data_IF_481498185031
#
_entry.id   IF_481498185031
#
_cell.length_a   1.000
_cell.length_b   1.000
_cell.length_c   1.000
_cell.angle_alpha   90.00
_cell.angle_beta   90.00
_cell.angle_gamma   90.00
#
_symmetry.space_group_name_H-M   'P 1'
#
loop_
_entity.id
_entity.type
_entity.pdbx_description
1 polymer ?
#
# COMPACT_ATOMS: atom_id res chain seq x y z
N UNK A 1 -1.94 -46.60 42.39
CA UNK A 1 -0.88 -46.27 41.79
C UNK A 1 -0.83 -46.38 40.10
N UNK A 2 -1.63 -45.61 39.53
CA UNK A 2 -1.24 -45.13 37.95
C UNK A 2 -0.72 -43.82 37.71
N UNK A 3 0.89 -43.85 37.36
CA UNK A 3 1.15 -42.73 36.88
C UNK A 3 0.10 -42.69 35.75
N UNK A 4 -0.66 -42.02 35.27
CA UNK A 4 -0.66 -41.19 33.69
C UNK A 4 1.00 -39.64 33.40
N UNK A 5 1.57 -40.18 32.93
CA UNK A 5 2.45 -39.09 32.53
C UNK A 5 1.86 -38.69 31.49
N UNK A 6 1.12 -37.90 31.16
CA UNK A 6 0.28 -37.51 29.54
C UNK A 6 1.47 -36.79 28.66
N UNK A 7 1.52 -37.97 27.53
CA UNK A 7 2.36 -37.64 26.44
C UNK A 7 1.88 -36.43 26.12
N UNK A 8 2.53 -34.71 26.25
CA UNK A 8 2.26 -34.02 25.63
C UNK A 8 2.38 -34.27 24.13
N UNK A 9 1.72 -33.53 23.25
CA UNK A 9 2.21 -33.56 21.89
C UNK A 9 3.60 -33.19 21.75
N UNK A 10 4.20 -33.61 20.77
CA UNK A 10 5.72 -34.03 20.41
C UNK A 10 6.22 -32.26 20.33
N UNK A 11 7.33 -31.92 20.87
CA UNK A 11 7.53 -30.97 20.02
C UNK A 11 7.48 -30.30 18.57
N UNK A 12 7.48 -31.24 17.98
CA UNK A 12 8.16 -31.47 16.66
C UNK A 12 6.98 -31.18 15.63
N UNK A 13 5.72 -32.07 16.49
CA UNK A 13 4.56 -31.80 15.76
C UNK A 13 3.85 -30.39 15.95
N UNK A 14 3.94 -29.93 17.08
CA UNK A 14 3.66 -28.74 17.58
C UNK A 14 4.43 -27.38 15.99
N UNK A 15 5.24 -27.60 16.04
CA UNK A 15 6.57 -26.76 14.98
C UNK A 15 5.97 -27.11 13.52
N UNK A 16 5.21 -27.86 13.02
CA UNK A 16 5.60 -28.00 11.72
C UNK A 16 4.14 -28.16 11.46
N UNK A 17 2.68 -27.71 12.41
CA UNK A 17 1.80 -27.40 12.31
C UNK A 17 1.90 -25.34 12.65
N UNK A 18 2.86 -24.97 13.74
CA UNK A 18 3.18 -23.67 12.96
C UNK A 18 3.74 -23.13 11.69
N UNK A 19 4.50 -23.90 11.33
CA UNK A 19 4.97 -23.69 9.59
C UNK A 19 4.06 -23.93 8.74
N UNK A 20 2.67 -24.93 9.20
CA UNK A 20 2.02 -24.98 8.18
C UNK A 20 1.04 -23.34 8.39
N UNK A 21 0.46 -22.59 9.23
CA UNK A 21 -0.63 -22.10 9.69
C UNK A 21 0.71 -20.61 9.59
N UNK A 22 1.71 -20.39 9.47
CA UNK A 22 2.65 -19.53 9.22
C UNK A 22 2.51 -19.10 7.46
N UNK A 23 2.80 -20.09 6.91
CA UNK A 23 2.58 -20.53 5.24
C UNK A 23 0.77 -19.93 4.82
N UNK A 24 -0.34 -20.67 5.52
CA UNK A 24 -1.51 -20.37 5.16
C UNK A 24 -1.47 -18.42 5.51
N UNK A 25 -1.26 -18.33 6.53
CA UNK A 25 -1.66 -16.83 6.98
C UNK A 25 -0.65 -16.06 6.08
N UNK A 26 0.21 -16.63 5.76
CA UNK A 26 1.52 -15.76 5.11
C UNK A 26 1.05 -15.34 3.34
N UNK A 27 0.29 -16.46 3.05
CA UNK A 27 -0.35 -16.77 1.53
C UNK A 27 -1.75 -15.65 1.96
N UNK A 28 -2.35 -15.86 2.68
CA UNK A 28 -3.55 -14.24 3.21
C UNK A 28 -3.07 -13.21 3.89
N UNK A 29 -1.67 -13.29 4.02
CA UNK A 29 -1.60 -12.09 4.65
C UNK A 29 -1.77 -10.61 3.26
N UNK A 30 -1.77 -10.70 2.22
CA UNK A 30 -2.60 -10.06 1.02
C UNK A 30 -3.55 -9.07 1.91
N UNK A 31 -4.28 -9.77 2.52
CA UNK A 31 -5.46 -10.42 2.87
C UNK A 31 -6.19 -9.69 4.46
N UNK A 32 -5.19 -9.92 5.47
CA UNK A 32 -5.19 -9.93 6.46
C UNK A 32 -4.44 -8.79 6.73
N UNK A 33 -4.94 -7.94 7.72
CA UNK A 33 -4.32 -6.31 8.64
C UNK A 33 -2.96 -7.38 10.01
N UNK A 34 -2.15 -6.76 9.97
CA UNK A 34 -1.28 -6.81 10.59
C UNK A 34 -1.67 -6.41 12.31
N UNK A 35 -2.87 -5.45 12.19
CA UNK A 35 -3.57 -5.20 13.69
C UNK A 35 -4.07 -6.18 13.67
N UNK A 36 -4.70 -7.38 13.14
CA UNK A 36 -5.25 -8.77 13.42
C UNK A 36 -4.60 -9.21 14.79
N UNK A 37 -5.56 -9.34 15.92
CA UNK A 37 -4.61 -10.63 16.41
C UNK A 37 -4.27 -11.27 16.79
N UNK A 38 -4.87 -12.72 15.49
CA UNK A 38 -4.39 -13.60 14.97
C UNK A 38 -2.59 -13.12 14.55
N UNK A 39 -2.72 -12.40 13.75
CA UNK A 39 -0.88 -11.57 13.31
C UNK A 39 -0.26 -11.41 14.74
N UNK A 40 -0.74 -10.65 15.22
CA UNK A 40 -0.14 -10.25 16.69
C UNK A 40 0.36 -11.15 17.49
N UNK A 41 -0.50 -12.10 17.48
CA UNK A 41 -0.17 -13.77 18.74
C UNK A 41 0.46 -13.94 17.84
N UNK A 42 0.88 -14.44 16.75
CA UNK A 42 1.75 -15.29 15.90
C UNK A 42 3.13 -14.15 16.00
N UNK A 43 3.09 -13.41 15.55
CA UNK A 43 4.18 -12.28 15.72
C UNK A 43 5.01 -12.96 16.86
N UNK A 44 4.09 -12.48 18.52
CA UNK A 44 4.52 -12.89 19.79
C UNK A 44 5.03 -14.36 19.59
N UNK A 45 4.22 -15.27 19.16
CA UNK A 45 5.26 -16.45 19.23
C UNK A 45 6.46 -16.96 18.31
N UNK A 46 6.34 -16.34 17.35
CA UNK A 46 7.34 -16.19 15.94
C UNK A 46 8.66 -15.84 16.79
N UNK A 47 8.82 -14.52 17.44
CA UNK A 47 9.93 -14.25 18.41
C UNK A 47 10.77 -14.58 19.14
N UNK A 48 9.32 -15.73 19.98
CA UNK A 48 9.82 -16.83 20.65
C UNK A 48 10.89 -18.28 20.64
N UNK A 49 10.24 -18.26 19.25
CA UNK A 49 10.90 -19.51 18.64
C UNK A 49 11.83 -19.12 17.12
N UNK A 50 13.09 -19.96 17.63
CA UNK A 50 14.32 -20.08 16.71
C UNK A 50 14.12 -20.77 15.32
N UNK A 51 13.51 -21.71 14.95
CA UNK A 51 12.88 -22.84 13.99
C UNK A 51 11.81 -22.14 13.05
N UNK A 52 11.07 -20.99 13.73
CA UNK A 52 9.59 -20.67 12.43
C UNK A 52 10.30 -19.19 12.08
N UNK A 53 11.56 -18.46 12.83
CA UNK A 53 11.75 -16.96 12.55
C UNK A 53 11.99 -16.97 10.80
N UNK A 54 13.22 -18.04 10.35
CA UNK A 54 13.17 -17.72 8.99
C UNK A 54 12.01 -17.64 8.18
N UNK A 55 10.69 -18.53 8.65
CA UNK A 55 9.53 -18.81 7.55
C UNK A 55 8.82 -17.74 7.99
N UNK A 56 8.51 -17.06 9.43
CA UNK A 56 8.19 -15.65 9.71
C UNK A 56 8.68 -14.10 8.84
N UNK A 57 9.95 -14.78 8.84
CA UNK A 57 10.67 -13.57 8.18
C UNK A 57 10.37 -13.54 6.27
N UNK A 58 10.08 -14.83 5.93
CA UNK A 58 9.65 -14.56 4.25
C UNK A 58 7.84 -14.24 4.15
N UNK A 59 6.66 -15.19 4.97
CA UNK A 59 5.63 -15.00 4.82
C UNK A 59 5.08 -14.50 5.82
N UNK A 60 5.63 -14.03 6.82
CA UNK A 60 4.31 -12.89 7.44
C UNK A 60 4.81 -11.65 7.48
N UNK A 61 6.37 -11.38 7.80
CA UNK A 61 7.07 -9.73 7.80
C UNK A 61 7.20 -9.19 6.44
N UNK A 62 7.11 -9.99 5.42
CA UNK A 62 6.99 -9.41 3.73
C UNK A 62 5.90 -8.45 3.85
N UNK A 63 4.67 -8.76 4.50
CA UNK A 63 3.60 -7.35 4.22
C UNK A 63 3.29 -6.88 5.38
N UNK A 64 3.07 -5.51 5.44
CA UNK A 64 2.65 -4.70 6.22
C UNK A 64 1.58 -4.35 5.91
N UNK A 65 0.33 -4.45 6.20
CA UNK A 65 -1.20 -4.47 5.94
C UNK A 65 -1.66 -3.14 7.09
N UNK A 66 -1.61 -2.12 7.09
CA UNK A 66 -2.06 -0.96 8.36
C UNK A 66 -3.53 -0.63 7.60
N UNK A 67 -4.56 -1.38 8.59
CA UNK A 67 -6.26 -1.47 7.86
C UNK A 67 -6.83 -1.03 9.20
N UNK A 68 -7.94 -0.84 9.57
CA UNK A 68 -8.58 -1.25 10.44
C UNK A 68 -10.13 -1.43 10.61
N UNK A 69 -10.02 -3.19 10.88
CA UNK A 69 -10.98 -3.76 10.60
C UNK A 69 -11.94 -3.58 11.85
N UNK A 70 -11.97 -2.38 12.22
CA UNK A 70 -13.52 -2.42 12.77
C UNK A 70 -14.70 -2.03 12.65
N UNK A 71 -15.34 -3.39 11.95
CA UNK A 71 -16.40 -4.19 11.62
C UNK A 71 -16.75 -5.17 12.12
N UNK A 72 -16.24 -5.94 12.81
CA UNK A 72 -17.11 -7.28 13.34
C UNK A 72 -16.05 -7.52 15.15
N UNK A 73 -17.19 -6.89 15.96
CA UNK A 73 -16.62 -7.02 17.73
C UNK A 73 -15.30 -7.19 18.02
N UNK A 74 -14.52 -6.29 18.53
CA UNK A 74 -13.40 -6.16 19.44
C UNK A 74 -12.24 -6.56 18.84
N UNK A 75 -11.52 -5.39 18.31
CA UNK A 75 -9.79 -5.43 18.88
C UNK A 75 -9.31 -4.06 18.44
N UNK A 76 -8.40 -4.10 19.26
CA UNK A 76 -7.11 -3.20 19.54
C UNK A 76 -6.95 -2.18 18.24
N UNK A 77 -7.41 -0.66 18.08
CA UNK A 77 -7.28 0.25 16.97
C UNK A 77 -5.64 0.21 16.72
N UNK A 78 -5.85 0.54 15.49
CA UNK A 78 -4.39 0.93 14.63
C UNK A 78 -3.11 2.00 15.02
N UNK A 79 -3.28 2.41 15.90
CA UNK A 79 -2.67 3.32 16.62
C UNK A 79 -1.91 2.60 17.55
N UNK A 80 -2.72 1.81 18.64
CA UNK A 80 -1.95 0.72 19.36
C UNK A 80 -0.75 -0.25 18.74
N UNK A 81 -1.37 -0.52 17.51
CA UNK A 81 -0.24 -1.61 16.80
C UNK A 81 0.59 -0.96 15.98
N UNK A 82 0.20 0.66 15.44
CA UNK A 82 1.53 1.46 15.17
C UNK A 82 2.67 1.44 16.39
N UNK A 83 1.63 1.57 17.74
CA UNK A 83 3.20 2.00 18.74
C UNK A 83 3.47 0.41 18.64
N UNK A 84 3.10 -0.76 18.93
CA UNK A 84 3.81 -2.29 19.11
C UNK A 84 4.89 -2.22 17.91
N UNK A 85 4.65 -1.92 16.81
CA UNK A 85 5.11 -2.30 15.82
C UNK A 85 6.80 -1.54 15.90
N UNK A 86 6.85 0.09 16.03
CA UNK A 86 7.42 0.90 15.75
C UNK A 86 8.76 0.51 17.00
N UNK A 87 8.23 -0.07 18.68
CA UNK A 87 8.99 -0.25 19.42
C UNK A 87 9.37 -1.82 18.96
N UNK A 88 8.80 -2.71 18.40
CA UNK A 88 9.61 -4.26 17.87
C UNK A 88 10.43 -3.39 16.96
N UNK A 89 10.42 -2.73 16.34
CA UNK A 89 11.94 -2.32 15.31
C UNK A 89 12.64 -1.46 16.08
N UNK A 90 12.37 -1.15 17.36
CA UNK A 90 13.39 -0.25 17.88
C UNK A 90 14.36 -1.06 18.63
N UNK A 91 13.41 -2.31 19.24
CA UNK A 91 14.42 -3.06 20.19
C UNK A 91 14.92 -4.25 18.81
N UNK A 92 13.99 -4.56 18.00
CA UNK A 92 15.09 -5.66 17.07
C UNK A 92 14.63 -4.80 15.60
N UNK A 93 15.82 -4.19 14.74
CA UNK A 93 15.95 -3.74 13.72
C UNK A 93 16.03 -4.21 12.71
N UNK A 94 16.38 -5.33 12.58
CA UNK A 94 16.55 -6.14 12.03
C UNK A 94 15.12 -6.93 10.88
N UNK A 95 13.84 -6.35 11.88
CA UNK A 95 12.82 -7.49 11.46
C UNK A 95 12.15 -5.90 10.03
N UNK A 96 12.65 -4.33 10.54
CA UNK A 96 12.23 -3.74 9.47
C UNK A 96 12.66 -4.01 7.78
N UNK A 97 13.57 -4.70 7.77
CA UNK A 97 14.51 -4.99 6.68
C UNK A 97 13.74 -6.49 6.01
N UNK A 98 13.09 -6.95 6.98
CA UNK A 98 12.27 -7.98 6.05
C UNK A 98 10.73 -7.32 5.39
N UNK A 99 10.49 -6.47 5.65
CA UNK A 99 9.36 -5.83 4.95
C UNK A 99 9.83 -4.81 3.94
N UNK A 100 9.19 -5.61 2.76
CA UNK A 100 9.11 -5.34 1.32
C UNK A 100 7.95 -4.92 1.04
N UNK A 101 6.66 -4.83 1.00
CA UNK A 101 5.36 -4.67 1.15
C UNK A 101 4.62 -3.55 2.17
N UNK A 102 4.01 -2.48 2.05
CA UNK A 102 3.40 -1.90 2.90
C UNK A 102 1.87 -1.53 2.04
N UNK A 103 0.79 -1.56 2.67
CA UNK A 103 -0.60 -1.35 2.21
C UNK A 103 -1.01 -0.87 3.43
N UNK A 104 -1.82 0.59 3.35
CA UNK A 104 -2.04 1.49 4.36
C UNK A 104 -3.27 1.99 3.62
N UNK A 105 -4.70 1.74 4.28
CA UNK A 105 -6.00 1.95 4.42
C UNK A 105 -6.13 3.44 4.99
N UNK A 106 -6.02 4.15 4.60
CA UNK A 106 -5.58 5.76 4.77
C UNK A 106 -6.95 6.44 5.81
N UNK A 107 -8.31 5.48 4.80
CA UNK A 107 -9.75 6.44 5.46
C UNK A 107 -9.82 5.75 7.18
N UNK A 108 -9.71 4.45 6.81
CA UNK A 108 -10.13 3.45 7.91
C UNK A 108 -9.04 3.40 9.15
N UNK A 109 -7.43 3.84 8.71
CA UNK A 109 -6.45 3.91 9.67
C UNK A 109 -6.61 5.27 10.44
N UNK A 110 -7.04 6.44 9.54
CA UNK A 110 -6.74 7.46 9.68
C UNK A 110 -7.53 8.37 9.31
N UNK A 111 -9.11 8.41 9.90
CA UNK A 111 -10.24 9.04 9.54
C UNK A 111 -10.25 10.29 10.06
N UNK A 112 -10.40 11.56 9.19
CA UNK A 112 -9.50 12.73 9.34
C UNK A 112 -10.88 14.00 9.93
N UNK A 113 -11.98 13.10 9.81
CA UNK A 113 -12.93 14.24 10.67
C UNK A 113 -12.86 13.54 11.94
N UNK A 114 -13.96 14.57 13.03
CA UNK A 114 -14.89 14.35 14.24
C UNK A 114 -16.08 13.41 13.37
N UNK A 115 -16.20 13.86 12.61
CA UNK A 115 -17.85 13.05 11.77
C UNK A 115 -17.19 11.65 11.70
N UNK A 116 -16.03 11.43 11.34
CA UNK A 116 -15.69 10.15 10.22
C UNK A 116 -15.43 9.38 11.42
N UNK A 117 -15.00 9.50 12.72
CA UNK A 117 -14.54 8.65 13.95
C UNK A 117 -15.17 7.83 14.42
N UNK A 118 -16.43 8.25 14.70
CA UNK A 118 -17.30 7.67 15.30
C UNK A 118 -17.83 6.69 13.99
N UNK A 119 -18.15 6.99 13.07
CA UNK A 119 -18.61 6.41 11.37
C UNK A 119 -17.50 4.98 11.51
N UNK A 120 -16.38 5.11 11.84
CA UNK A 120 -14.89 4.36 11.60
C UNK A 120 -14.72 3.15 13.36
N UNK A 121 -15.05 3.89 14.11
CA UNK A 121 -14.88 3.05 15.93
C UNK A 121 -15.67 3.53 16.72
N UNK A 122 -16.71 3.33 16.45
CA UNK A 122 -18.05 3.24 17.15
C UNK A 122 -17.98 3.72 18.50
N UNK A 123 -17.01 4.82 18.29
CA UNK A 123 -16.48 5.33 19.89
C UNK A 123 -16.31 6.91 19.76
N UNK A 124 -16.39 8.22 21.02
CA UNK A 124 -16.77 9.53 20.83
C UNK A 124 -15.75 10.03 21.71
N UNK A 125 -14.46 9.29 22.22
CA UNK A 125 -13.58 9.45 23.30
C UNK A 125 -12.81 10.95 22.65
N UNK A 126 -12.29 11.93 23.10
CA UNK A 126 -11.46 12.67 23.17
C UNK A 126 -9.57 12.27 23.43
N UNK A 127 -9.77 10.83 23.72
CA UNK A 127 -8.34 10.90 23.54
C UNK A 127 -8.05 9.75 22.55
N UNK A 128 -8.97 9.08 21.92
CA UNK A 128 -8.84 8.55 20.76
C UNK A 128 -8.19 9.44 19.94
N UNK A 129 -9.34 10.34 19.81
CA UNK A 129 -8.43 11.34 18.74
C UNK A 129 -7.51 12.23 18.35
N UNK A 130 -6.82 12.18 19.95
CA UNK A 130 -5.24 12.43 20.46
C UNK A 130 -4.67 11.22 19.49
N UNK A 131 -4.76 10.17 20.21
CA UNK A 131 -4.18 8.77 19.50
C UNK A 131 -4.07 8.81 18.17
N UNK A 132 -5.22 9.12 17.68
CA UNK A 132 -4.95 8.77 16.13
C UNK A 132 -4.41 9.95 15.51
N UNK A 133 -4.41 10.99 16.10
CA UNK A 133 -3.71 12.12 15.66
C UNK A 133 -1.80 11.95 15.42
N UNK A 134 -1.68 11.74 16.89
CA UNK A 134 -0.04 10.72 17.24
C UNK A 134 -0.07 9.82 16.44
N UNK A 135 -0.59 9.09 16.06
CA UNK A 135 -0.70 8.03 14.91
C UNK A 135 -0.12 8.40 13.27
N UNK A 136 -1.22 9.67 12.78
CA UNK A 136 -0.90 9.98 11.91
C UNK A 136 0.46 10.98 11.71
N UNK A 137 0.36 11.83 12.78
CA UNK A 137 1.34 13.03 12.39
C UNK A 137 2.70 12.34 12.73
N UNK A 138 3.06 11.50 13.27
CA UNK A 138 4.35 11.06 14.73
C UNK A 138 4.27 9.91 13.81
N UNK A 139 3.94 8.88 14.41
CA UNK A 139 4.16 7.35 14.48
C UNK A 139 4.03 6.61 13.16
N UNK A 140 3.16 6.90 12.18
CA UNK A 140 3.16 6.65 10.74
C UNK A 140 4.76 7.09 9.92
N UNK A 141 4.64 8.65 9.88
CA UNK A 141 6.17 9.13 9.29
C UNK A 141 7.39 8.59 9.96
N UNK A 142 7.58 8.08 11.56
CA UNK A 142 8.73 7.87 11.96
C UNK A 142 8.77 6.04 11.03
N UNK A 143 8.10 5.10 11.17
CA UNK A 143 7.34 4.10 10.63
C UNK A 143 7.79 3.86 9.46
N UNK A 144 7.16 4.70 8.51
CA UNK A 144 7.84 5.02 6.84
C UNK A 144 9.34 5.31 6.91
N UNK A 145 10.09 6.30 7.69
CA UNK A 145 11.65 6.19 8.00
C UNK A 145 12.00 5.08 8.24
N UNK A 146 11.33 4.18 8.82
CA UNK A 146 12.22 2.59 9.67
C UNK A 146 12.08 1.87 8.48
N UNK A 147 11.45 1.55 7.12
CA UNK A 147 11.45 0.96 6.25
C UNK A 147 12.22 0.69 5.01
N UNK A 148 13.83 -0.10 5.42
CA UNK A 148 14.98 0.44 4.14
C UNK A 148 14.40 -0.46 2.74
N UNK A 149 14.00 -1.15 2.91
CA UNK A 149 13.82 -2.10 1.78
C UNK A 149 12.15 -2.74 1.40
N UNK A 150 11.70 -1.67 1.36
CA UNK A 150 10.13 -1.91 0.50
C UNK A 150 10.03 -1.85 -0.67
N UNK A 151 9.60 -2.58 -1.65
CA UNK A 151 9.73 -2.63 -3.23
C UNK A 151 8.05 -2.61 -3.76
N UNK A 152 7.05 -2.23 -2.47
CA UNK A 152 5.57 -2.08 -2.68
C UNK A 152 4.94 -1.12 -1.91
N UNK A 153 4.29 0.07 -2.28
CA UNK A 153 3.92 0.81 -1.38
C UNK A 153 2.46 0.61 -2.28
N UNK A 154 1.45 0.69 -1.36
CA UNK A 154 -0.39 0.79 -1.21
C UNK A 154 -1.12 2.05 -1.12
N UNK A 155 -1.22 2.84 -1.30
CA UNK A 155 -2.26 4.14 -0.33
C UNK A 155 -3.78 3.45 -0.90
N UNK A 156 -4.78 3.48 -0.07
CA UNK A 156 -6.11 2.81 -0.56
C UNK A 156 -7.01 4.15 0.30
N UNK A 157 -7.82 4.64 -0.08
CA UNK A 157 -8.64 5.94 0.67
C UNK A 157 -9.94 5.35 0.65
N UNK A 158 -10.58 3.80 -0.04
CA UNK A 158 -11.59 3.31 0.24
C UNK A 158 -12.04 4.01 1.72
N UNK A 159 -13.74 4.23 1.88
CA UNK A 159 -14.10 3.80 3.23
C UNK A 159 -15.02 5.57 3.22
N UNK A 160 -14.47 6.05 2.85
CA UNK A 160 -15.03 7.77 2.78
C UNK A 160 -16.34 8.13 2.62
N UNK A 161 -17.33 7.52 3.30
CA UNK A 161 -18.84 7.93 3.25
C UNK A 161 -19.66 8.75 1.82
N UNK A 162 -18.44 9.50 1.44
CA UNK A 162 -18.92 10.87 0.37
C UNK A 162 -18.30 10.53 -0.77
N UNK A 163 -17.69 9.04 -0.56
CA UNK A 163 -16.52 9.01 -2.11
C UNK A 163 -15.15 9.14 -1.74
N UNK A 164 -14.53 9.23 -2.91
CA UNK A 164 -12.60 9.48 -2.82
C UNK A 164 -11.99 10.41 -1.89
N UNK A 165 -11.03 9.34 -1.29
CA UNK A 165 -10.53 10.14 0.14
C UNK A 165 -9.07 11.19 -0.89
N UNK A 166 -9.11 12.60 0.04
CA UNK A 166 -8.22 13.81 -0.54
C UNK A 166 -6.75 13.81 -0.38
N UNK A 167 -5.75 13.68 -1.26
CA UNK A 167 -4.45 13.97 -0.66
C UNK A 167 -4.80 15.12 0.28
N UNK A 168 -5.44 15.83 0.49
CA UNK A 168 -5.12 17.34 1.09
C UNK A 168 -5.39 16.55 2.69
N UNK A 169 -6.31 16.14 2.74
CA UNK A 169 -7.05 15.39 3.45
C UNK A 169 -5.81 14.47 4.56
N UNK A 170 -5.08 13.96 3.96
CA UNK A 170 -3.79 13.68 4.96
C UNK A 170 -2.29 14.63 5.04
N UNK A 171 -2.49 13.84 6.96
CA UNK A 171 -1.62 15.10 7.52
C UNK A 171 0.08 15.28 6.61
N UNK A 172 0.01 16.65 6.71
CA UNK A 172 1.33 16.78 5.58
C UNK A 172 2.29 16.57 6.45
N UNK A 173 3.06 15.85 7.65
CA UNK A 173 3.94 14.68 8.20
C UNK A 173 4.19 13.65 6.95
N UNK A 174 2.51 12.98 7.24
CA UNK A 174 2.55 11.77 6.46
C UNK A 174 3.17 12.03 4.61
N UNK A 175 2.52 13.56 4.06
CA UNK A 175 2.73 13.25 2.91
C UNK A 175 4.54 13.65 2.79
N UNK A 176 4.61 14.70 3.61
CA UNK A 176 5.72 14.12 3.40
C UNK A 176 6.95 12.97 3.47
N UNK A 177 6.45 12.18 4.27
CA UNK A 177 7.33 11.16 4.76
C UNK A 177 6.88 10.21 3.52
N UNK A 178 5.78 10.41 2.59
CA UNK A 178 5.52 9.77 1.80
C UNK A 178 6.37 10.13 0.13
N UNK A 179 6.52 11.53 0.02
CA UNK A 179 7.53 11.98 -0.92
C UNK A 179 8.53 11.32 -0.69
N UNK A 180 9.36 11.44 0.48
CA UNK A 180 10.57 11.38 0.76
C UNK A 180 10.76 9.91 0.40
N UNK A 181 9.89 9.36 1.02
CA UNK A 181 9.95 7.37 0.52
C UNK A 181 10.16 7.35 -1.32
N UNK A 182 8.88 7.55 -1.95
CA UNK A 182 9.33 7.94 -2.90
C UNK A 182 10.39 8.07 -3.84
N UNK A 183 10.92 9.12 -3.14
CA UNK A 183 12.13 9.99 -3.75
C UNK A 183 13.68 9.25 -3.57
N UNK A 184 13.56 8.34 -2.30
CA UNK A 184 15.33 7.85 -1.40
C UNK A 184 15.77 7.27 -2.57
N UNK A 185 17.11 7.39 -2.75
CA UNK A 185 18.09 7.43 -3.81
C UNK A 185 18.04 5.55 -3.68
N UNK A 186 18.74 5.38 -4.37
CA UNK A 186 18.97 3.69 -5.04
C UNK A 186 20.19 3.55 -4.13
N UNK A 187 21.31 4.19 -3.95
CA UNK A 187 22.12 3.47 -2.81
C UNK A 187 21.58 3.85 -0.94
N UNK A 188 20.61 4.27 -0.69
CA UNK A 188 19.51 3.78 0.13
C UNK A 188 19.09 2.99 0.17
N UNK A 189 18.96 2.31 -0.53
CA UNK A 189 17.60 0.68 -0.58
C UNK A 189 16.27 0.95 -1.60
N UNK A 190 16.55 2.35 -2.26
CA UNK A 190 14.95 2.09 -2.71
C UNK A 190 14.88 0.91 -4.14
N UNK A 191 14.22 0.38 -3.78
CA UNK A 191 13.80 -0.39 -4.90
C UNK A 191 12.64 -0.66 -5.24
N UNK A 192 11.87 0.00 -5.19
CA UNK A 192 10.28 0.50 -5.37
C UNK A 192 9.68 0.15 -6.58
N UNK A 193 9.19 -1.39 -7.06
CA UNK A 193 9.01 -1.78 -8.10
C UNK A 193 7.07 -1.65 -8.04
N UNK A 194 6.37 -1.71 -7.07
CA UNK A 194 5.25 -1.45 -7.22
C UNK A 194 4.76 -0.12 -6.34
N UNK A 195 3.67 0.79 -7.06
CA UNK A 195 3.05 1.69 -6.40
C UNK A 195 2.11 1.74 -6.73
N UNK A 196 0.77 1.85 -5.29
CA UNK A 196 -0.52 1.52 -5.69
C UNK A 196 -1.35 3.17 -5.06
N UNK A 197 -2.09 3.65 -5.83
CA UNK A 197 -2.94 4.71 -5.13
C UNK A 197 -4.08 4.43 -5.57
N UNK A 198 -5.40 4.10 -5.00
CA UNK A 198 -6.02 3.74 -4.89
C UNK A 198 -7.49 4.34 -4.06
N UNK A 199 -8.75 4.46 -4.53
CA UNK A 199 -9.48 5.42 -4.53
C UNK A 199 -9.23 7.01 -3.52
N UNK A 200 -8.02 7.50 -4.45
CA UNK A 200 -7.43 9.28 -3.91
C UNK A 200 -7.57 9.79 -4.75
N UNK A 201 -7.95 11.32 -4.51
CA UNK A 201 -8.26 12.35 -5.39
C UNK A 201 -7.43 13.64 -4.83
N UNK A 202 -7.27 14.36 -6.11
CA UNK A 202 -6.29 15.54 -5.91
C UNK A 202 -4.89 14.99 -5.67
N UNK A 203 -4.23 13.96 -5.80
CA UNK A 203 -3.22 13.69 -6.36
C UNK A 203 -1.83 14.84 -6.85
N UNK A 204 -0.84 15.46 -5.89
CA UNK A 204 -0.89 16.17 -6.79
C UNK A 204 0.20 15.55 -8.02
N UNK A 205 0.66 16.32 -9.53
CA UNK A 205 1.12 15.30 -9.94
C UNK A 205 2.70 15.35 -10.06
N UNK A 206 2.91 16.33 -9.19
CA UNK A 206 4.54 16.35 -9.14
C UNK A 206 4.93 15.13 -8.16
N UNK A 207 4.17 14.08 -7.46
CA UNK A 207 4.10 12.92 -6.47
C UNK A 207 5.11 11.79 -7.68
N UNK A 208 4.57 12.00 -8.85
CA UNK A 208 5.75 11.12 -9.85
C UNK A 208 6.82 11.58 -9.84
N UNK A 209 6.60 12.49 -9.89
CA UNK A 209 8.80 13.06 -10.06
C UNK A 209 9.15 12.34 -9.67
N UNK A 210 10.40 11.86 -9.67
CA UNK A 210 11.74 11.37 -9.00
C UNK A 210 11.49 10.35 -8.56
N UNK A 211 10.07 9.01 -8.77
CA UNK A 211 10.16 8.28 -8.85
C UNK A 211 10.91 7.34 -9.21
N UNK A 212 12.00 5.88 -8.76
CA UNK A 212 13.16 5.58 -8.76
C UNK A 212 13.00 4.82 -9.81
N UNK A 213 13.52 4.51 -11.30
CA UNK A 213 13.32 3.70 -12.45
C UNK A 213 13.32 2.46 -12.13
N UNK A 214 13.16 1.86 -11.01
CA UNK A 214 12.78 0.48 -10.57
C UNK A 214 11.62 0.19 -10.73
N UNK A 215 10.51 1.11 -10.70
CA UNK A 215 9.34 1.02 -10.89
C UNK A 215 8.72 0.66 -12.15
N UNK A 216 8.33 -0.49 -12.11
CA UNK A 216 7.74 -1.21 -13.08
C UNK A 216 5.96 -1.69 -13.05
N UNK A 217 5.33 -1.59 -11.93
CA UNK A 217 3.81 -1.41 -11.81
C UNK A 217 3.34 -0.16 -11.39
N UNK A 218 1.91 0.07 -11.99
CA UNK A 218 1.65 1.36 -11.40
C UNK A 218 -0.37 0.46 -11.23
N UNK A 219 -0.77 1.19 -10.12
CA UNK A 219 -2.20 0.86 -9.58
C UNK A 219 -2.99 1.93 -9.54
N UNK A 220 -3.84 2.49 -10.50
CA UNK A 220 -4.63 4.12 -9.80
C UNK A 220 -5.94 3.72 -10.13
N UNK A 221 -6.50 2.53 -9.59
CA UNK A 221 -7.51 2.35 -9.53
C UNK A 221 -8.61 3.40 -8.97
N UNK A 222 -9.86 4.33 -9.31
CA UNK A 222 -10.51 5.70 -8.79
C UNK A 222 -9.04 6.58 -8.18
N UNK A 223 -7.95 6.81 -8.94
CA UNK A 223 -7.02 7.53 -8.26
C UNK A 223 -7.17 9.14 -9.35
N UNK A 224 -7.30 10.14 -8.85
CA UNK A 224 -7.78 11.26 -9.19
C UNK A 224 -6.11 12.40 -9.25
N UNK A 225 -5.84 12.84 -10.29
CA UNK A 225 -4.89 13.81 -10.22
C UNK A 225 -5.22 15.16 -10.37
N UNK A 226 -4.59 16.41 -9.65
CA UNK A 226 -5.23 17.51 -9.54
C UNK A 226 -4.04 18.41 -10.61
N UNK A 227 -4.34 18.60 -11.60
CA UNK A 227 -3.88 18.87 -12.75
C UNK A 227 -3.92 20.83 -12.71
N UNK A 228 -4.56 21.11 -12.08
CA UNK A 228 -4.55 22.52 -11.87
C UNK A 228 -4.27 23.83 -10.94
N UNK A 229 -3.87 22.57 -9.73
CA UNK A 229 -3.12 23.84 -8.84
C UNK A 229 -1.67 23.74 -8.95
N UNK A 230 -0.84 23.07 -9.52
CA UNK A 230 0.28 23.61 -9.95
C UNK A 230 0.60 24.33 -10.98
N UNK A 231 0.74 24.89 -10.60
CA UNK A 231 1.21 26.78 -12.28
C UNK A 231 2.19 25.96 -12.96
N UNK A 232 2.84 25.06 -12.37
CA UNK A 232 4.32 24.78 -13.48
C UNK A 232 3.47 23.88 -14.37
N UNK A 233 3.72 24.44 -15.63
CA UNK A 233 2.60 24.49 -16.76
C UNK A 233 2.59 22.74 -16.62
N UNK A 234 1.79 22.05 -17.21
CA UNK A 234 1.37 20.66 -17.27
C UNK A 234 2.70 20.29 -18.19
N UNK A 235 3.32 21.17 -19.26
CA UNK A 235 4.43 20.79 -20.00
C UNK A 235 5.61 20.88 -19.43
N UNK A 236 5.89 20.94 -18.03
CA UNK A 236 7.26 20.95 -17.19
C UNK A 236 7.02 19.52 -16.57
N UNK A 237 6.17 19.55 -15.77
CA UNK A 237 6.07 17.78 -15.14
C UNK A 237 6.04 16.51 -16.25
N UNK A 238 5.63 16.77 -17.66
CA UNK A 238 5.21 15.96 -18.33
C UNK A 238 6.91 15.85 -19.63
N UNK A 239 7.79 16.44 -19.71
CA UNK A 239 8.88 16.23 -20.05
C UNK A 239 9.43 14.97 -19.58
N UNK A 240 9.43 14.32 -20.82
CA UNK A 240 10.69 12.81 -20.54
C UNK A 240 11.23 12.24 -19.73
N UNK A 241 12.41 13.54 -19.43
CA UNK A 241 13.71 13.26 -18.59
C UNK A 241 13.02 13.41 -17.06
N UNK A 242 12.08 13.59 -16.77
CA UNK A 242 11.41 13.15 -15.54
C UNK A 242 10.76 11.66 -15.41
N UNK A 243 10.66 11.18 -15.61
CA UNK A 243 10.14 9.97 -15.79
C UNK A 243 11.22 8.93 -16.24
N UNK A 244 12.03 8.65 -15.32
CA UNK A 244 13.08 7.76 -15.62
C UNK A 244 12.46 5.73 -15.18
N UNK A 245 11.34 5.77 -15.28
CA UNK A 245 10.54 4.29 -15.14
C UNK A 245 9.98 3.94 -16.35
N UNK A 246 10.28 2.59 -16.46
CA UNK A 246 9.69 1.39 -17.71
C UNK A 246 8.17 0.87 -17.02
N UNK A 247 6.82 1.28 -17.32
CA UNK A 247 5.88 0.42 -16.84
C UNK A 247 5.81 -1.05 -17.62
N UNK A 248 5.75 -2.06 -17.06
CA UNK A 248 5.22 -3.11 -17.53
C UNK A 248 4.29 -3.11 -17.02
N UNK A 249 3.76 -3.11 -16.07
CA UNK A 249 1.81 -2.98 -15.50
C UNK A 249 1.47 -2.39 -15.54
N UNK A 250 0.15 -1.71 -15.74
CA UNK A 250 -0.74 -0.28 -15.51
C UNK A 250 -2.31 -1.27 -15.32
N UNK A 251 -3.00 -0.81 -13.97
CA UNK A 251 -3.98 -0.77 -13.64
C UNK A 251 -4.75 0.62 -13.43
N UNK A 252 -6.20 0.82 -14.00
CA UNK A 252 -6.63 2.54 -13.84
C UNK A 252 -7.50 2.51 -14.18
N UNK A 253 -8.74 3.59 -13.82
CA UNK A 253 -9.88 3.52 -13.96
C UNK A 253 -10.37 4.60 -14.73
N UNK A 254 -11.34 5.42 -14.79
CA UNK A 254 -11.75 6.82 -15.33
C UNK A 254 -10.73 8.14 -15.52
N UNK A 255 -9.16 7.52 -15.43
CA UNK A 255 -8.04 8.29 -15.31
C UNK A 255 -7.50 8.39 -16.75
N UNK A 256 -8.43 8.91 -17.93
CA UNK A 256 -8.10 9.05 -19.11
C UNK A 256 -6.67 10.52 -19.08
N UNK A 257 -6.78 11.31 -18.49
CA UNK A 257 -6.02 12.62 -18.32
C UNK A 257 -4.31 11.96 -18.04
N UNK A 258 -4.12 11.41 -17.18
CA UNK A 258 -2.86 11.12 -17.07
C UNK A 258 -2.25 9.95 -18.53
N UNK A 259 -3.32 9.26 -18.78
CA UNK A 259 -3.07 8.18 -19.75
C UNK A 259 -2.68 9.10 -21.28
N UNK A 260 -3.19 10.61 -21.74
CA UNK A 260 -3.24 11.40 -22.28
C UNK A 260 -1.92 12.09 -22.39
N UNK A 261 -1.79 12.54 -21.00
CA UNK A 261 -0.09 13.02 -20.45
C UNK A 261 0.72 11.88 -20.98
N UNK A 262 0.78 10.69 -20.29
CA UNK A 262 1.51 9.67 -21.03
C UNK A 262 1.85 9.22 -22.40
N UNK A 263 0.52 9.65 -23.64
CA UNK A 263 0.91 9.33 -24.52
C UNK A 263 1.35 10.56 -25.33
N UNK A 264 1.03 11.89 -25.11
CA UNK A 264 1.20 13.03 -25.71
C UNK A 264 2.80 13.18 -26.09
N UNK A 265 3.58 12.89 -25.05
CA UNK A 265 4.88 13.11 -24.86
C UNK A 265 5.86 12.35 -25.37
N UNK A 266 6.04 11.62 -26.07
CA UNK A 266 7.26 10.27 -26.61
C UNK A 266 7.57 9.66 -25.42
N UNK A 267 7.04 9.90 -24.53
CA UNK A 267 6.69 8.26 -22.97
C UNK A 267 6.50 7.32 -23.26
N UNK A 268 5.52 7.05 -24.85
CA UNK A 268 5.40 6.09 -25.85
C UNK A 268 6.62 4.72 -25.64
N UNK A 269 7.65 5.36 -25.82
CA UNK A 269 8.56 4.22 -25.56
C UNK A 269 9.10 3.63 -24.37
N UNK A 270 7.98 4.22 -23.01
CA UNK A 270 8.29 3.67 -21.71
C UNK A 270 7.37 2.40 -21.93
N UNK A 271 5.45 3.35 -22.69
CA UNK A 271 4.67 1.98 -22.65
C UNK A 271 4.84 1.23 -23.73
N UNK A 272 5.50 1.21 -24.72
CA UNK A 272 5.79 0.46 -25.67
C UNK A 272 6.19 -0.80 -25.25
N UNK A 273 6.83 -1.01 -23.75
CA UNK A 273 6.94 -1.79 -22.89
C UNK A 273 6.27 -3.15 -21.99
N UNK A 274 4.87 -2.41 -22.25
CA UNK A 274 3.83 -2.88 -21.45
C UNK A 274 3.62 -3.72 -21.34
N UNK A 275 3.34 -4.81 -20.67
CA UNK A 275 3.08 -6.43 -20.75
C UNK A 275 1.37 -6.65 -20.26
N UNK A 276 1.28 -5.80 -19.14
CA UNK A 276 -0.29 -6.31 -19.06
C UNK A 276 -0.79 -4.91 -18.60
N UNK A 277 -2.12 -4.57 -18.77
CA UNK A 277 -2.82 -3.51 -19.23
C UNK A 277 -4.47 -3.99 -18.64
N UNK A 278 -4.39 -3.32 -17.43
CA UNK A 278 -6.40 -3.83 -16.49
C UNK A 278 -6.87 -2.01 -16.66
N UNK A 279 -7.97 -2.18 -17.45
CA UNK A 279 -8.76 -0.84 -17.37
C UNK A 279 -10.48 -0.89 -17.04
N UNK A 280 -10.39 -0.06 -16.13
CA UNK A 280 -12.08 0.12 -15.77
C UNK A 280 -12.87 1.41 -16.51
N UNK A 281 -13.88 0.81 -17.19
CA UNK A 281 -14.62 1.68 -18.24
C UNK A 281 -16.20 2.31 -17.55
N UNK A 282 -15.56 3.82 -17.06
CA UNK A 282 -17.48 4.26 -17.28
C UNK A 282 -17.50 4.92 -18.28
N UNK A 283 -18.33 4.47 -19.26
CA UNK A 283 -18.64 5.25 -20.29
C UNK A 283 -18.12 5.75 -21.52
N UNK A 284 -18.72 5.47 -22.73
CA UNK A 284 -17.92 5.90 -24.18
C UNK A 284 -16.91 6.79 -24.45
N UNK A 285 -16.45 7.62 -23.16
CA UNK A 285 -16.07 8.84 -23.80
C UNK A 285 -14.41 8.19 -24.35
N UNK A 286 -13.57 7.49 -23.74
CA UNK A 286 -12.40 7.26 -23.75
C UNK A 286 -12.20 6.32 -25.16
N UNK A 287 -12.81 6.23 -26.24
CA UNK A 287 -12.20 5.00 -26.72
C UNK A 287 -11.05 5.29 -28.18
N UNK A 288 -10.87 6.96 -28.07
CA UNK A 288 -9.88 7.23 -29.09
C UNK A 288 -8.38 6.93 -28.30
N UNK A 289 -8.61 7.51 -27.01
CA UNK A 289 -7.09 7.36 -25.77
C UNK A 289 -6.61 6.36 -25.52
N UNK A 290 -7.55 5.56 -25.53
CA UNK A 290 -7.43 3.53 -24.92
C UNK A 290 -7.20 3.13 -26.62
N UNK A 291 -7.40 3.34 -27.75
CA UNK A 291 -7.22 2.90 -28.81
C UNK A 291 -5.72 3.50 -29.32
N UNK A 292 -5.27 4.61 -29.00
CA UNK A 292 -3.77 5.25 -28.93
C UNK A 292 -3.12 4.50 -27.74
N UNK A 293 -3.61 4.16 -26.81
CA UNK A 293 -2.35 3.36 -25.92
C UNK A 293 -2.55 2.11 -26.40
N UNK A 294 -3.30 1.29 -26.44
CA UNK A 294 -3.15 0.09 -27.57
C UNK A 294 -2.35 -0.25 -28.83
N UNK A 295 -2.17 0.71 -29.36
CA UNK A 295 -1.46 0.67 -30.67
C UNK A 295 -0.57 0.84 -30.30
N UNK A 296 0.12 1.60 -29.07
CA UNK A 296 1.55 2.31 -28.62
C UNK A 296 2.16 0.74 -28.01
N UNK A 297 1.82 -0.08 -27.32
CA UNK A 297 1.56 -1.38 -26.45
C UNK A 297 0.99 -2.56 -26.88
N UNK A 298 0.63 -2.42 -27.99
CA UNK A 298 0.56 -3.86 -28.60
C UNK A 298 1.62 -4.79 -29.36
N UNK A 299 2.95 -4.74 -29.04
CA UNK A 299 3.92 -5.02 -29.59
C UNK A 299 4.56 -5.73 -28.35
N UNK A 300 4.24 -5.02 -27.23
CA UNK A 300 4.20 -6.39 -26.13
C UNK A 300 3.68 -6.33 -24.92
N UNK A 301 2.33 -6.54 -25.71
CA UNK A 301 1.09 -6.79 -24.46
C UNK A 301 0.95 -7.86 -24.64
N UNK A 302 0.97 -8.45 -23.37
CA UNK A 302 0.32 -10.03 -23.37
C UNK A 302 -0.80 -10.35 -22.21
N UNK A 303 -1.05 -9.63 -21.07
CA UNK A 303 -2.05 -9.76 -20.96
C UNK A 303 -3.06 -8.28 -21.25
N UNK A 304 -4.72 -8.17 -21.24
CA UNK A 304 -5.33 -7.08 -21.69
C UNK A 304 -6.55 -7.67 -20.66
N UNK A 305 -6.78 -6.92 -19.68
CA UNK A 305 -8.62 -6.95 -18.92
C UNK A 305 -9.27 -5.38 -19.06
N UNK A 306 -10.22 -5.40 -19.95
CA UNK A 306 -11.08 -4.68 -19.86
C UNK A 306 -12.09 -4.73 -19.50
N UNK A 307 -13.28 -4.19 -18.27
CA UNK A 307 -14.24 -4.67 -17.37
C UNK A 307 -14.80 -2.80 -17.96
N UNK A 308 -16.20 -3.00 -17.91
CA UNK A 308 -16.81 -1.50 -18.52
C UNK A 308 -18.46 -2.12 -17.71
N UNK A 309 -19.07 -1.21 -16.63
CA UNK A 309 -19.84 -1.45 -15.96
C UNK A 309 -21.07 -0.40 -16.83
N UNK A 310 -22.05 -1.10 -17.41
CA UNK A 310 -23.40 -0.11 -18.01
C UNK A 310 -24.14 -0.33 -16.86
N UNK A 311 -24.38 1.46 -16.89
CA UNK A 311 -26.30 1.32 -16.10
C UNK A 311 -26.89 1.12 -17.02
#
# INVERSE_FOLDING_TARGET
>A
MLNSEGEGPSPYLATEILELVIDELGAEAELLPTSSAAFQALLSFALTGHRVLTRCQRNLFNVLTLDSPEGKGRKTPTWAHLHQTIAMFQEKPQFASYVRRLKISLFHAFPTSRLAVPMTHDITSDSLLQNLREAEQIMLPQLLHKLPNVTSLSLDGRGSYIGEYSWQSIAPPVRQSVVEFLTRPVKGGNMLNELGLENLVMIPPSLLKDIPPSLHTLRLESAHFDWTSENDDKLTLLQPRQWRFAITSLDFGDQFELIDALLAYDSGRYLAKLQSLSCWIQRTLHAETLGKLLSVCAPSLRSLEISSFGR
#
